data_IF_004993089543
#
_entry.id   IF_004993089543
#
_cell.length_a   1.000
_cell.length_b   1.000
_cell.length_c   1.000
_cell.angle_alpha   90.00
_cell.angle_beta   90.00
_cell.angle_gamma   90.00
#
_symmetry.space_group_name_H-M   'P 1'
#
loop_
_entity.id
_entity.type
_entity.pdbx_description
1 polymer ?
#
# COMPACT_ATOMS: atom_id res chain seq x y z
N UNK A 1 0.67 -28.30 -7.53
CA UNK A 1 -1.09 -28.17 -7.63
C UNK A 1 -1.26 -27.08 -8.44
N UNK A 2 -2.09 -27.34 -9.51
CA UNK A 2 -2.81 -26.40 -10.78
C UNK A 2 -2.65 -25.16 -10.28
N UNK A 3 -1.91 -24.07 -10.89
CA UNK A 3 -2.62 -22.40 -11.09
C UNK A 3 -3.37 -22.34 -10.78
N UNK A 4 -4.46 -22.62 -10.91
CA UNK A 4 -5.96 -22.03 -10.92
C UNK A 4 -6.23 -22.41 -9.52
N UNK A 5 -5.89 -23.56 -8.88
CA UNK A 5 -5.88 -23.79 -7.35
C UNK A 5 -5.10 -22.85 -6.40
N UNK A 6 -4.37 -22.31 -6.80
CA UNK A 6 -3.23 -21.68 -6.01
C UNK A 6 -3.58 -20.06 -5.78
N UNK A 7 -4.30 -19.56 -6.97
CA UNK A 7 -5.37 -18.25 -7.09
C UNK A 7 -7.01 -18.31 -6.25
N UNK A 8 -7.55 -19.80 -6.57
CA UNK A 8 -8.52 -19.78 -5.93
C UNK A 8 -7.78 -19.60 -4.28
N UNK A 9 -7.17 -20.37 -3.60
CA UNK A 9 -6.31 -20.08 -2.29
C UNK A 9 -6.40 -19.23 -2.15
N UNK A 10 -5.76 -18.33 -3.13
CA UNK A 10 -4.99 -17.12 -2.21
C UNK A 10 -5.92 -15.99 -2.22
N UNK A 11 -7.53 -15.92 -3.09
CA UNK A 11 -8.62 -15.28 -3.03
C UNK A 11 -9.49 -16.04 -1.91
N UNK A 12 -9.08 -17.03 -1.72
CA UNK A 12 -10.16 -17.60 -0.21
C UNK A 12 -8.86 -16.95 1.03
N UNK A 13 -7.75 -16.54 0.65
CA UNK A 13 -7.18 -15.71 2.20
C UNK A 13 -7.93 -14.77 2.43
N UNK A 14 -8.27 -15.08 4.07
CA UNK A 14 -9.25 -13.68 4.77
C UNK A 14 -7.70 -12.61 4.32
N UNK A 15 -6.38 -12.94 5.33
CA UNK A 15 -5.94 -11.78 5.21
C UNK A 15 -5.16 -11.26 3.87
N UNK A 16 -5.38 -11.96 2.57
CA UNK A 16 -5.27 -11.40 1.81
C UNK A 16 -6.61 -10.29 1.48
N UNK A 17 -7.42 -10.57 1.47
CA UNK A 17 -8.66 -9.41 1.54
C UNK A 17 -8.87 -8.41 2.65
N UNK A 18 -8.44 -8.54 3.58
CA UNK A 18 -7.41 -7.25 5.26
C UNK A 18 -6.50 -6.37 4.27
N UNK A 19 -5.71 -7.44 3.76
CA UNK A 19 -4.70 -6.14 3.31
C UNK A 19 -4.71 -5.67 2.02
N UNK A 20 -5.58 -5.92 1.41
CA UNK A 20 -6.55 -5.60 -0.49
C UNK A 20 -7.54 -4.83 0.13
N UNK A 21 -8.25 -4.49 1.03
CA UNK A 21 -9.06 -3.94 1.67
C UNK A 21 -9.16 -2.31 2.44
N UNK A 22 -7.78 -2.74 3.32
CA UNK A 22 -7.63 -1.78 4.00
C UNK A 22 -6.45 -1.18 3.21
N UNK A 23 -5.87 -1.56 2.46
CA UNK A 23 -4.60 -0.48 1.50
C UNK A 23 -5.68 0.09 0.81
N UNK A 24 -6.62 -0.74 -0.15
CA UNK A 24 -7.53 0.55 -0.34
C UNK A 24 -8.11 1.78 -0.29
N UNK A 25 -8.49 1.61 1.36
CA UNK A 25 -9.29 2.35 2.12
C UNK A 25 -7.66 3.27 2.49
N UNK A 26 -7.37 2.84 2.52
CA UNK A 26 -5.86 4.05 3.28
C UNK A 26 -5.33 4.70 2.12
N UNK A 27 -5.64 4.53 0.64
CA UNK A 27 -5.15 5.22 -0.25
C UNK A 27 -6.23 6.06 -0.49
N UNK A 28 -7.35 5.39 -0.47
CA UNK A 28 -8.64 5.90 -1.16
C UNK A 28 -9.44 6.91 0.13
N UNK A 29 -8.98 7.05 1.33
CA UNK A 29 -9.50 8.21 2.23
C UNK A 29 -9.27 9.52 1.75
N UNK A 30 -7.54 9.53 1.46
CA UNK A 30 -6.95 11.43 1.25
C UNK A 30 -7.73 11.90 -0.31
N UNK A 31 -8.20 10.54 -1.18
CA UNK A 31 -8.68 10.74 -2.48
C UNK A 31 -10.17 11.82 -2.44
N UNK A 32 -10.80 11.23 -1.47
CA UNK A 32 -12.01 11.15 -1.28
C UNK A 32 -12.17 12.81 0.03
N UNK A 33 -11.49 12.53 0.54
CA UNK A 33 -11.20 14.10 1.59
C UNK A 33 -11.09 14.98 0.24
N UNK A 34 -10.20 15.60 -0.22
CA UNK A 34 -9.60 16.07 -1.37
C UNK A 34 -10.97 16.53 -2.51
N UNK A 35 -11.41 15.23 -2.91
CA UNK A 35 -12.89 15.41 -3.34
C UNK A 35 -13.90 16.05 -3.20
N UNK A 36 -14.13 16.18 -1.62
CA UNK A 36 -15.01 16.79 -0.61
C UNK A 36 -14.90 18.43 -0.40
N UNK A 37 -13.45 18.60 -0.09
CA UNK A 37 -13.02 19.52 0.06
C UNK A 37 -12.68 20.51 -0.86
N UNK A 38 -12.03 19.98 -1.89
CA UNK A 38 -11.60 20.86 -3.14
C UNK A 38 -10.80 21.37 -2.89
N UNK A 39 -9.51 20.75 -2.01
CA UNK A 39 -8.07 21.24 -1.52
C UNK A 39 -7.26 20.04 -1.59
N UNK A 40 -5.85 20.39 -1.93
CA UNK A 40 -4.89 19.26 -2.09
C UNK A 40 -4.36 18.62 -0.89
N UNK A 41 -4.39 19.74 -0.28
CA UNK A 41 -3.53 19.78 1.71
C UNK A 41 -4.45 18.76 2.42
N UNK A 42 -4.14 18.33 3.40
CA UNK A 42 -5.00 17.44 4.11
C UNK A 42 -3.67 18.29 5.55
N UNK A 43 -4.88 18.52 6.58
CA UNK A 43 -4.27 19.69 7.44
C UNK A 43 -3.13 18.33 8.47
N UNK A 44 -3.42 17.75 8.68
CA UNK A 44 -2.17 16.95 9.77
C UNK A 44 -0.71 16.40 8.89
N UNK A 45 -1.48 16.16 7.96
CA UNK A 45 0.09 15.61 6.40
C UNK A 45 0.66 16.89 6.19
N UNK A 46 0.12 17.74 6.23
CA UNK A 46 0.70 19.58 5.51
C UNK A 46 1.78 19.37 6.34
N UNK A 47 1.78 19.01 8.13
CA UNK A 47 2.53 19.81 9.11
C UNK A 47 4.11 19.41 8.31
N UNK A 48 4.42 17.72 8.06
CA UNK A 48 6.00 17.22 7.38
C UNK A 48 6.31 17.94 5.84
N UNK A 49 5.46 19.19 5.57
CA UNK A 49 5.74 19.20 3.77
C UNK A 49 7.12 19.83 3.59
N UNK A 50 7.84 18.63 2.83
CA UNK A 50 8.81 18.86 1.98
C UNK A 50 7.65 19.34 0.46
N UNK A 51 8.27 20.21 0.30
CA UNK A 51 8.08 20.63 -1.31
C UNK A 51 8.04 19.57 -2.47
N UNK A 52 6.78 19.16 -2.58
CA UNK A 52 6.68 18.03 -3.70
C UNK A 52 5.83 18.68 -4.58
N UNK A 53 6.19 17.99 -6.35
CA UNK A 53 5.59 18.46 -7.26
C UNK A 53 4.08 18.89 -7.22
N UNK A 54 4.13 20.49 -7.39
CA UNK A 54 3.07 21.21 -6.56
C UNK A 54 1.54 20.72 -7.13
N UNK A 55 1.31 19.82 -7.91
CA UNK A 55 -0.09 18.98 -8.31
C UNK A 55 -1.05 18.21 -8.29
N UNK A 56 0.04 17.12 -7.60
CA UNK A 56 -0.31 15.23 -7.24
C UNK A 56 -0.90 15.28 -6.06
N UNK A 57 -2.23 13.89 -6.16
CA UNK A 57 -2.19 13.02 -5.08
C UNK A 57 -1.39 12.06 -5.05
N UNK A 58 -0.89 12.15 -3.93
CA UNK A 58 -0.84 12.09 -2.96
C UNK A 58 0.07 13.35 -2.65
N UNK A 59 -0.46 14.44 -1.55
CA UNK A 59 -0.42 16.00 -2.20
C UNK A 59 0.90 16.11 -1.16
N UNK A 60 2.15 15.29 -0.90
CA UNK A 60 3.58 15.23 -0.12
C UNK A 60 4.47 13.92 -0.04
N UNK A 61 5.29 13.92 0.03
CA UNK A 61 6.62 12.83 0.01
C UNK A 61 6.06 11.84 0.98
N UNK A 62 5.60 12.80 2.66
CA UNK A 62 5.16 11.71 3.59
C UNK A 62 4.06 11.11 3.61
N UNK A 63 2.74 11.64 2.89
CA UNK A 63 1.81 10.55 2.35
C UNK A 63 1.76 9.71 1.24
N UNK A 64 2.70 10.34 0.27
CA UNK A 64 2.87 9.05 -0.79
C UNK A 64 3.62 8.10 -0.42
N UNK A 65 4.80 8.17 0.75
CA UNK A 65 5.35 6.92 1.11
C UNK A 65 4.65 6.34 2.48
N UNK A 66 3.76 7.02 3.45
CA UNK A 66 2.61 6.15 4.38
C UNK A 66 1.48 5.55 3.30
N UNK A 67 1.25 5.76 2.50
CA UNK A 67 0.04 5.26 1.73
C UNK A 67 0.59 4.27 0.62
N UNK A 68 1.60 4.62 0.08
CA UNK A 68 2.39 3.63 -0.55
C UNK A 68 2.75 2.68 0.06
N UNK A 69 3.53 2.71 1.22
CA UNK A 69 3.68 1.36 2.28
C UNK A 69 2.78 0.40 2.51
N UNK A 70 0.94 1.04 2.46
CA UNK A 70 0.19 -0.20 2.33
C UNK A 70 -0.06 -0.41 1.15
N UNK A 71 -0.37 0.53 0.02
CA UNK A 71 -1.23 0.26 -0.79
C UNK A 71 -0.16 1.05 -2.04
N UNK A 72 0.31 0.34 -3.04
CA UNK A 72 0.03 -1.17 -3.76
C UNK A 72 1.28 -1.76 -2.68
N UNK A 73 2.27 -1.15 -2.59
CA UNK A 73 2.73 -1.91 -1.57
C UNK A 73 3.14 -2.78 -0.81
N UNK A 74 2.10 -2.64 0.37
CA UNK A 74 2.30 -3.64 1.52
C UNK A 74 1.35 -4.65 1.20
N UNK A 75 -0.10 -4.24 0.28
CA UNK A 75 -0.90 -5.29 -0.02
C UNK A 75 -0.20 -6.05 -1.09
N UNK A 76 0.30 -5.68 -1.96
CA UNK A 76 0.84 -6.40 -3.16
C UNK A 76 2.22 -7.76 -2.58
N UNK A 77 2.57 -7.00 -0.94
CA UNK A 77 3.99 -7.84 -0.59
C UNK A 77 3.62 -9.14 -0.04
N UNK A 78 1.89 -8.51 1.06
CA UNK A 78 1.36 -9.95 1.60
C UNK A 78 0.42 -10.78 0.52
N UNK A 79 -0.10 -10.19 -0.67
CA UNK A 79 -0.49 -11.36 -1.90
C UNK A 79 0.59 -12.02 -2.36
N UNK A 80 1.46 -11.65 -2.79
CA UNK A 80 3.02 -12.56 -3.21
C UNK A 80 3.49 -13.48 -1.93
N UNK A 81 3.25 -12.84 -1.01
CA UNK A 81 3.71 -13.98 0.19
C UNK A 81 2.74 -15.47 0.29
N UNK A 82 1.29 -14.61 0.34
CA UNK A 82 0.37 -15.82 0.72
C UNK A 82 0.30 -16.47 -1.11
N UNK A 83 0.55 -15.79 -1.90
CA UNK A 83 0.65 -16.83 -3.47
C UNK A 83 1.34 -17.80 -3.28
N UNK A 84 3.09 -17.44 -3.08
CA UNK A 84 3.86 -18.20 -2.77
C UNK A 84 4.10 -19.51 -1.97
N UNK A 85 3.48 -18.98 -0.86
CA UNK A 85 3.17 -19.88 0.00
C UNK A 85 2.55 -21.29 0.02
N UNK A 86 1.10 -20.83 -0.88
CA UNK A 86 -0.08 -22.07 -1.61
C UNK A 86 0.70 -23.03 -2.87
N UNK A 87 1.83 -22.14 -3.47
CA UNK A 87 2.32 -22.22 -4.70
C UNK A 87 3.12 -23.87 -4.37
N UNK A 88 3.94 -23.28 -3.17
CA UNK A 88 4.93 -24.31 -3.02
C UNK A 88 4.81 -24.99 -1.57
N UNK A 89 3.32 -25.12 -1.26
CA UNK A 89 2.54 -25.88 0.15
C UNK A 89 3.29 -25.62 1.00
N UNK A 90 4.19 -24.34 1.65
CA UNK A 90 5.19 -24.33 3.00
C UNK A 90 4.51 -22.81 3.02
N UNK A 91 4.98 -23.25 4.40
CA UNK A 91 5.02 -21.18 5.01
C UNK A 91 5.97 -20.41 4.75
N UNK A 92 5.98 -19.67 3.78
CA UNK A 92 8.11 -18.88 3.81
C UNK A 92 8.45 -18.36 4.92
N UNK A 93 9.43 -18.50 5.07
CA UNK A 93 10.47 -17.85 5.78
C UNK A 93 11.68 -17.07 5.41
N UNK A 94 12.01 -16.78 6.22
CA UNK A 94 13.42 -15.78 5.98
C UNK A 94 13.58 -15.36 4.93
N UNK A 95 14.77 -15.74 3.65
CA UNK A 95 14.52 -14.55 2.69
C UNK A 95 13.93 -15.19 1.58
N UNK A 96 13.52 -16.59 1.43
CA UNK A 96 12.14 -16.47 0.61
C UNK A 96 10.79 -15.82 0.41
N UNK A 97 10.54 -15.69 1.85
CA UNK A 97 9.46 -14.76 2.02
C UNK A 97 9.85 -13.19 1.54
N UNK A 98 10.78 -12.81 1.90
CA UNK A 98 10.76 -11.40 1.36
C UNK A 98 11.04 -11.38 -0.22
N UNK A 99 11.76 -12.64 -0.70
CA UNK A 99 11.26 -12.04 -2.02
C UNK A 99 10.17 -12.79 -3.02
N UNK A 100 9.40 -13.21 -2.18
CA UNK A 100 7.95 -13.56 -2.58
C UNK A 100 7.32 -12.10 -2.09
N UNK A 101 7.32 -11.58 -1.29
CA UNK A 101 6.82 -9.78 -0.66
C UNK A 101 7.42 -9.26 -2.05
N UNK A 102 8.93 -9.10 -2.63
CA UNK A 102 9.15 -8.82 -3.45
C UNK A 102 8.66 -8.46 -4.66
N UNK A 103 8.29 -9.72 -5.36
CA UNK A 103 7.41 -10.27 -6.28
C UNK A 103 6.71 -9.53 -6.40
N UNK A 104 5.42 -9.78 -5.21
CA UNK A 104 4.09 -9.53 -4.99
C UNK A 104 3.90 -7.77 -5.51
N UNK A 105 4.67 -7.04 -4.66
CA UNK A 105 4.60 -5.98 -4.41
C UNK A 105 5.10 -4.94 -5.64
N UNK A 106 5.94 -5.57 -6.77
CA UNK A 106 6.16 -5.07 -7.89
C UNK A 106 4.91 -5.58 -9.10
N UNK A 107 4.63 -6.62 -8.97
CA UNK A 107 3.61 -6.78 -9.58
C UNK A 107 2.20 -5.99 -9.24
N UNK A 108 1.58 -6.15 -8.11
CA UNK A 108 0.57 -5.29 -7.92
C UNK A 108 0.77 -3.47 -8.11
N UNK A 109 2.32 -3.14 -8.09
CA UNK A 109 2.82 -1.81 -8.11
C UNK A 109 2.41 -1.58 -9.80
N UNK A 110 3.06 -2.53 -11.04
CA UNK A 110 2.78 -2.44 -11.89
C UNK A 110 1.58 -1.83 -12.51
N UNK A 111 0.46 -3.07 -12.03
CA UNK A 111 -0.53 -2.84 -12.14
C UNK A 111 -1.35 -2.04 -11.85
N UNK A 112 -1.30 -1.06 -10.69
CA UNK A 112 -1.01 0.11 -10.24
C UNK A 112 -0.94 1.29 -11.28
N UNK A 113 0.64 1.39 -11.41
CA UNK A 113 1.15 2.12 -12.65
C UNK A 113 0.54 2.29 -13.79
N UNK A 114 -0.11 1.07 -13.91
CA UNK A 114 -0.81 1.03 -15.46
C UNK A 114 -2.21 1.39 -15.59
N UNK A 115 -2.71 1.46 -14.51
CA UNK A 115 -4.30 1.75 -14.24
C UNK A 115 -4.09 3.31 -14.03
N UNK A 116 -3.14 3.83 -13.24
CA UNK A 116 -2.88 5.13 -13.18
C UNK A 116 -2.67 5.73 -14.69
N UNK A 117 -1.47 5.17 -15.57
CA UNK A 117 -1.27 5.75 -16.54
C UNK A 117 -2.46 5.95 -17.69
N UNK A 118 -3.22 4.72 -17.71
CA UNK A 118 -4.60 4.62 -18.62
C UNK A 118 -5.73 5.81 -17.65
N UNK A 119 -5.92 6.10 -16.89
CA UNK A 119 -6.68 7.34 -16.07
C UNK A 119 -5.87 8.56 -16.24
N UNK A 120 -4.48 8.75 -16.36
CA UNK A 120 -3.97 10.32 -16.52
C UNK A 120 -3.82 10.31 -18.04
N UNK A 121 -3.83 9.52 -19.31
CA UNK A 121 -4.50 9.61 -20.62
C UNK A 121 -5.58 10.30 -21.20
N UNK A 122 -6.54 9.80 -20.12
CA UNK A 122 -7.53 10.04 -20.31
C UNK A 122 -8.34 11.95 -19.50
N UNK A 123 -7.34 12.51 -19.21
CA UNK A 123 -7.10 13.72 -18.91
C UNK A 123 -8.44 14.07 -17.45
N UNK A 124 -8.78 13.43 -16.63
CA UNK A 124 -9.90 13.56 -16.20
C UNK A 124 -9.32 14.29 -14.75
N UNK A 125 -9.90 16.05 -14.86
CA UNK A 125 -9.18 16.71 -14.01
C UNK A 125 -10.09 16.36 -12.62
N UNK A 126 -9.40 16.64 -11.83
CA UNK A 126 -10.39 16.81 -10.30
C UNK A 126 -10.57 17.77 -10.09
N UNK A 127 -11.05 17.48 -8.62
CA UNK A 127 -12.23 19.26 -8.27
C UNK A 127 -11.07 20.43 -7.90
N UNK A 128 -9.71 20.00 -7.67
CA UNK A 128 -8.61 21.23 -8.05
C UNK A 128 -7.89 21.34 -8.89
N UNK A 129 -8.24 21.06 -10.11
CA UNK A 129 -7.67 21.50 -11.09
C UNK A 129 -6.46 21.17 -11.81
N UNK A 130 -6.21 20.12 -10.91
CA UNK A 130 -4.89 18.65 -12.01
C UNK A 130 -5.65 17.73 -12.17
N UNK A 131 -5.06 16.55 -13.12
CA UNK A 131 -5.30 15.31 -13.36
C UNK A 131 -6.03 14.20 -12.32
N UNK A 132 -6.30 13.55 -11.93
CA UNK A 132 -7.10 12.71 -10.56
C UNK A 132 -5.80 11.49 -10.54
N UNK A 133 -5.52 11.49 -11.85
CA UNK A 133 -4.05 9.90 -11.49
C UNK A 133 -2.84 10.54 -11.74
N UNK A 134 -2.08 9.84 -11.40
CA UNK A 134 -0.69 10.30 -10.71
C UNK A 134 -0.02 10.14 -12.52
N UNK A 135 0.95 11.23 -12.94
CA UNK A 135 2.16 11.44 -13.81
C UNK A 135 2.77 10.23 -14.10
N UNK A 136 3.35 10.02 -15.04
CA UNK A 136 4.36 8.48 -15.34
C UNK A 136 5.95 8.97 -14.75
N UNK A 137 6.23 10.48 -14.41
CA UNK A 137 7.18 10.80 -13.51
C UNK A 137 7.38 10.09 -12.42
N UNK A 138 6.09 9.92 -11.62
CA UNK A 138 6.36 9.60 -9.95
C UNK A 138 6.32 7.92 -9.77
N UNK A 139 5.94 7.29 -10.94
CA UNK A 139 6.32 5.66 -11.06
C UNK A 139 7.35 5.16 -10.68
N UNK A 140 8.80 5.53 -10.98
CA UNK A 140 9.95 4.98 -10.28
C UNK A 140 9.93 5.24 -8.75
N UNK A 141 9.72 6.59 -8.27
CA UNK A 141 9.11 6.48 -6.84
C UNK A 141 8.41 5.15 -6.17
N UNK A 142 7.18 5.05 -6.83
CA UNK A 142 5.89 3.71 -6.26
C UNK A 142 6.59 2.66 -6.46
N UNK A 143 7.47 2.35 -6.80
CA UNK A 143 8.67 1.57 -7.31
C UNK A 143 9.68 0.82 -6.14
N UNK A 144 10.06 2.62 -5.76
CA UNK A 144 10.89 2.42 -4.59
C UNK A 144 10.15 2.43 -3.34
N UNK A 145 9.02 3.09 -3.18
CA UNK A 145 8.21 2.79 -2.33
C UNK A 145 7.76 1.07 -1.96
N UNK A 146 7.69 0.84 -3.22
CA UNK A 146 7.25 -1.04 -3.12
C UNK A 146 8.28 -2.02 -2.40
N UNK A 147 9.24 -1.75 -3.24
CA UNK A 147 10.37 -2.41 -2.64
C UNK A 147 10.56 -2.16 -1.37
N UNK A 148 10.53 -0.90 -0.54
CA UNK A 148 10.83 -1.28 0.62
C UNK A 148 9.37 -1.91 1.32
N UNK A 149 8.07 -1.32 0.85
CA UNK A 149 6.91 -1.75 1.99
C UNK A 149 6.78 -3.09 2.05
N UNK A 150 7.36 -3.51 1.63
CA UNK A 150 7.86 -5.77 2.17
C UNK A 150 7.87 -5.70 3.48
N UNK A 151 8.64 -4.63 4.05
CA UNK A 151 8.19 -4.81 5.53
C UNK A 151 7.66 -4.26 6.43
N UNK A 152 6.18 -3.43 5.69
CA UNK A 152 5.27 -3.26 6.40
C UNK A 152 4.49 -4.10 7.16
N UNK A 153 3.91 -5.11 6.85
CA UNK A 153 3.67 -6.06 7.46
C UNK A 153 3.88 -6.73 8.83
N UNK A 154 5.76 -6.76 8.54
CA UNK A 154 6.38 -7.57 10.18
C UNK A 154 6.38 -6.00 11.34
N UNK A 155 6.56 -4.27 10.45
CA UNK A 155 6.80 -3.66 11.41
C UNK A 155 4.98 -3.39 12.00
N UNK A 156 3.89 -3.85 11.43
CA UNK A 156 2.81 -3.41 11.78
C UNK A 156 2.62 -5.09 12.67
N UNK A 157 3.07 -5.73 12.83
CA UNK A 157 3.24 -7.00 13.68
C UNK A 157 3.76 -6.70 14.89
N UNK A 158 5.02 -6.04 14.53
CA UNK A 158 6.21 -5.39 15.75
C UNK A 158 5.47 -4.90 16.76
N UNK A 159 4.40 -3.14 16.23
CA UNK A 159 4.37 -2.38 16.71
C UNK A 159 2.70 -3.07 17.60
N UNK A 160 2.11 -3.64 16.79
CA UNK A 160 0.93 -4.21 17.25
C UNK A 160 1.65 -5.54 18.69
N UNK A 161 2.47 -6.56 18.69
CA UNK A 161 3.12 -6.88 19.84
C UNK A 161 3.74 -6.06 21.28
N UNK A 162 4.01 -5.13 20.75
CA UNK A 162 4.12 -3.76 21.63
C UNK A 162 3.08 -3.15 22.55
N UNK A 163 2.26 -3.07 21.71
CA UNK A 163 0.86 -2.10 22.44
C UNK A 163 0.27 -2.94 23.17
N UNK A 164 0.11 -4.50 22.62
CA UNK A 164 -0.18 -5.58 23.32
C UNK A 164 0.33 -5.71 24.61
N UNK A 165 1.86 -5.58 24.99
CA UNK A 165 2.53 -5.98 26.38
C UNK A 165 2.60 -4.68 26.83
N UNK A 166 2.07 -3.26 26.50
CA UNK A 166 2.59 -2.19 27.41
C UNK A 166 0.81 -2.27 27.66
N UNK A 167 0.13 -3.01 27.02
CA UNK A 167 -1.47 -2.72 27.65
C UNK A 167 -1.41 -4.36 29.05
N UNK A 168 -0.91 -5.09 28.63
CA UNK A 168 -0.94 -5.80 29.68
C UNK A 168 0.17 -5.46 31.04
N UNK A 169 1.09 -4.62 30.92
CA UNK A 169 1.72 -4.07 32.09
C UNK A 169 0.67 -2.97 32.68
N UNK A 170 0.00 -2.66 32.16
CA UNK A 170 -0.74 -1.54 32.39
C UNK A 170 -2.01 -2.53 33.45
N UNK A 171 -2.48 -3.40 32.85
CA UNK A 171 -3.42 -3.48 33.55
C UNK A 171 -3.09 -4.36 34.95
N UNK A 172 -1.95 -5.28 34.63
CA UNK A 172 -1.64 -5.37 36.15
C UNK A 172 -0.63 -4.85 37.35
N UNK A 173 -0.65 -3.86 37.13
CA UNK A 173 -0.72 -2.45 38.00
C UNK A 173 -1.64 -1.62 38.57
N UNK A 174 -2.88 -2.26 38.07
CA UNK A 174 -4.09 -1.61 38.83
C UNK A 174 -4.70 -2.74 39.90
#
# INVERSE_FOLDING_TARGET
>A
MKLRGVIASTLGSRQFWVWQICGALIYGIPVAIRFATGSVYLPILSLLETPWVDHYIPGNLVEKILVGAFFPGGAGGVAGEIFFSFYRGENLEGKRKYYARFAGAMAQTAAWSTFQFWGNLQNIIGPYGGNIFEYPMVYPLNFLIAAFSIFTPDVLKFMKSRVAQAHSSLVKKV
#
